data_IF_042298781204
#
_entry.id   IF_042298781204
#
_cell.length_a   1.000
_cell.length_b   1.000
_cell.length_c   1.000
_cell.angle_alpha   90.00
_cell.angle_beta   90.00
_cell.angle_gamma   90.00
#
_symmetry.space_group_name_H-M   'P 1'
#
loop_
_entity.id
_entity.type
_entity.pdbx_description
1 polymer ?
#
# COMPACT_ATOMS: atom_id res chain seq x y z
N UNK A 1 10.07 -14.13 -2.65
CA UNK A 1 8.58 -13.63 -2.32
C UNK A 1 7.58 -13.32 -1.07
N UNK A 2 7.84 -13.83 -0.18
CA UNK A 2 7.26 -13.95 1.13
C UNK A 2 8.06 -12.48 2.46
N UNK A 3 9.64 -12.75 1.89
CA UNK A 3 10.22 -12.14 2.81
C UNK A 3 10.59 -10.86 2.54
N UNK A 4 10.52 -10.54 0.97
CA UNK A 4 10.03 -9.53 -0.44
C UNK A 4 8.85 -8.25 0.10
N UNK A 5 7.77 -9.12 0.67
CA UNK A 5 6.64 -8.19 0.81
C UNK A 5 6.75 -8.04 2.48
N UNK A 6 7.28 -9.12 3.60
CA UNK A 6 7.51 -8.61 4.40
C UNK A 6 8.55 -7.36 5.28
N UNK A 7 9.56 -6.70 4.06
CA UNK A 7 10.60 -6.00 3.98
C UNK A 7 9.90 -4.44 3.67
N UNK A 8 8.43 -4.80 3.19
CA UNK A 8 7.72 -3.73 2.77
C UNK A 8 7.54 -2.51 4.08
N UNK A 9 7.67 -1.48 3.99
CA UNK A 9 7.31 -0.29 5.17
C UNK A 9 7.63 1.08 4.90
N UNK A 10 6.55 1.74 4.13
CA UNK A 10 6.61 2.88 3.78
C UNK A 10 6.25 4.02 4.61
N UNK A 11 6.93 5.04 5.25
CA UNK A 11 6.17 5.87 6.44
C UNK A 11 6.36 7.14 5.62
N UNK A 12 5.46 8.14 5.49
CA UNK A 12 5.43 9.53 5.31
C UNK A 12 4.86 10.31 6.21
N UNK A 13 5.90 11.18 6.59
CA UNK A 13 5.06 12.60 7.66
C UNK A 13 4.53 13.74 6.27
N UNK A 14 3.27 13.75 6.29
CA UNK A 14 3.23 14.71 5.73
C UNK A 14 2.62 15.91 6.27
N UNK A 15 3.28 16.99 5.22
CA UNK A 15 2.91 18.74 6.33
C UNK A 15 1.25 18.81 6.49
N UNK A 16 1.13 19.60 7.90
CA UNK A 16 -0.03 19.89 7.98
C UNK A 16 -1.35 19.96 7.51
N UNK A 17 -2.40 19.14 7.19
CA UNK A 17 -3.79 19.12 6.19
C UNK A 17 -3.63 18.46 5.21
N UNK A 18 -2.30 18.33 4.59
CA UNK A 18 -2.12 17.53 3.20
C UNK A 18 -2.17 15.69 3.51
N UNK A 19 -2.11 15.15 4.58
CA UNK A 19 -2.51 13.97 4.73
C UNK A 19 -3.40 12.98 4.09
N UNK A 20 -4.69 13.77 4.14
CA UNK A 20 -5.62 12.81 3.30
C UNK A 20 -5.53 13.32 2.14
N UNK A 21 -5.48 14.10 1.23
CA UNK A 21 -4.95 14.93 -0.74
C UNK A 21 -3.85 13.87 -0.99
N UNK A 22 -2.62 13.70 0.00
CA UNK A 22 -1.61 12.28 -0.29
C UNK A 22 -2.30 10.83 -0.12
N UNK A 23 -3.20 10.82 0.76
CA UNK A 23 -3.98 9.37 0.92
C UNK A 23 -4.71 9.12 -0.27
N UNK A 24 -5.07 10.03 -1.03
CA UNK A 24 -6.05 10.16 -2.17
C UNK A 24 -5.63 9.85 -3.09
N UNK A 25 -4.45 10.95 -3.54
CA UNK A 25 -3.87 10.46 -4.26
C UNK A 25 -2.75 9.31 -4.55
N UNK A 26 -2.48 8.66 -3.58
CA UNK A 26 -2.23 7.28 -3.49
C UNK A 26 -2.67 6.05 -3.91
N UNK A 27 -4.49 6.41 -3.24
CA UNK A 27 -5.51 5.41 -3.37
C UNK A 27 -5.88 5.53 -4.96
N UNK A 28 -5.44 6.29 -6.04
CA UNK A 28 -5.81 6.47 -6.86
C UNK A 28 -4.94 5.85 -7.71
N UNK A 29 -3.62 6.15 -7.70
CA UNK A 29 -2.38 5.86 -8.19
C UNK A 29 -2.23 4.02 -7.96
N UNK A 30 -2.84 3.47 -7.03
CA UNK A 30 -2.92 1.59 -6.22
C UNK A 30 -3.78 1.67 -7.06
N UNK A 31 -4.94 2.16 -7.36
CA UNK A 31 -6.07 1.17 -8.25
C UNK A 31 -5.90 1.01 -9.77
N UNK A 32 -5.09 2.38 -10.53
CA UNK A 32 -4.93 1.87 -11.59
C UNK A 32 -3.58 1.04 -11.68
N UNK A 33 -3.04 0.18 -11.17
CA UNK A 33 -2.41 -1.15 -11.24
C UNK A 33 -3.47 -2.45 -11.25
N UNK A 34 -4.47 -2.22 -10.99
CA UNK A 34 -5.41 -3.55 -11.07
C UNK A 34 -6.14 -3.53 -9.46
N UNK A 35 -5.65 -3.27 -8.30
CA UNK A 35 -5.92 -3.54 -7.37
C UNK A 35 -7.59 -2.35 -7.14
N UNK A 36 -8.07 -2.96 -5.99
CA UNK A 36 -9.48 -1.90 -5.41
C UNK A 36 -8.96 -1.46 -4.16
N UNK A 37 -9.66 -0.28 -3.75
CA UNK A 37 -9.20 0.25 -2.39
C UNK A 37 -10.23 -0.22 -1.77
N UNK A 38 -10.42 -0.66 -0.46
CA UNK A 38 -11.19 -0.85 -0.10
C UNK A 38 -11.20 -0.05 1.53
N UNK A 39 -12.50 0.89 2.16
CA UNK A 39 -12.46 1.51 3.41
C UNK A 39 -12.05 0.40 4.50
N UNK A 40 -11.14 1.25 5.59
CA UNK A 40 -10.89 0.32 7.09
C UNK A 40 -10.74 2.34 7.96
N UNK A 41 -10.71 1.55 8.80
CA UNK A 41 -10.90 2.92 10.31
C UNK A 41 -9.90 3.63 10.08
N UNK A 42 -8.71 3.03 9.70
CA UNK A 42 -7.56 3.79 9.71
C UNK A 42 -7.18 4.43 8.11
N UNK A 43 -7.61 3.94 6.77
CA UNK A 43 -7.40 4.41 5.83
C UNK A 43 -7.94 2.94 4.83
N UNK A 44 -7.09 2.27 3.89
CA UNK A 44 -7.68 1.99 2.84
C UNK A 44 -6.50 0.11 2.95
N UNK A 45 -7.41 -0.81 2.19
CA UNK A 45 -6.78 -1.86 1.98
C UNK A 45 -7.04 -1.97 0.64
N UNK A 46 -5.90 -2.26 -0.20
CA UNK A 46 -5.50 -2.44 -1.75
C UNK A 46 -5.75 -3.86 -1.56
N UNK A 47 -6.56 -4.73 -2.67
CA UNK A 47 -6.49 -5.89 -2.86
C UNK A 47 -7.42 -6.16 -4.22
N UNK A 48 -7.08 -7.09 -5.02
CA UNK A 48 -7.57 -7.53 -6.45
C UNK A 48 -8.88 -7.80 -5.95
N UNK A 49 -9.28 -8.65 -5.14
CA UNK A 49 -11.15 -8.77 -4.80
C UNK A 49 -11.16 -8.81 -3.12
N UNK A 50 -12.47 -8.35 -2.98
CA UNK A 50 -13.29 -8.78 -1.58
C UNK A 50 -12.62 -10.02 -0.80
N UNK A 51 -12.45 -11.27 -1.81
CA UNK A 51 -12.10 -12.63 -1.54
C UNK A 51 -10.73 -12.26 -0.49
N UNK A 52 -9.85 -11.34 -1.08
CA UNK A 52 -8.75 -11.47 -0.91
C UNK A 52 -8.31 -11.05 0.93
N UNK A 53 -9.43 -10.30 1.56
CA UNK A 53 -9.67 -9.53 2.55
C UNK A 53 -10.15 -10.68 3.48
N UNK A 54 -11.47 -11.44 2.65
CA UNK A 54 -12.17 -12.63 3.44
C UNK A 54 -11.61 -13.56 3.73
N UNK A 55 -10.81 -13.92 3.49
CA UNK A 55 -9.52 -15.38 3.35
C UNK A 55 -8.43 -14.70 4.44
N UNK A 56 -8.27 -13.52 4.52
CA UNK A 56 -7.05 -13.23 5.30
C UNK A 56 -5.96 -13.57 4.82
N UNK A 57 -5.72 -13.43 3.16
CA UNK A 57 -4.56 -13.32 1.98
C UNK A 57 -3.55 -12.05 2.04
N UNK A 58 -2.37 -12.43 1.64
CA UNK A 58 -1.76 -10.91 1.77
C UNK A 58 -2.22 -9.88 0.89
N UNK A 59 -2.50 -8.56 1.50
CA UNK A 59 -2.84 -7.32 0.40
C UNK A 59 -2.14 -6.40 1.42
N UNK A 60 -1.96 -4.86 0.40
CA UNK A 60 -1.23 -3.81 0.87
C UNK A 60 -2.22 -3.24 1.57
N UNK A 61 -1.98 -2.32 2.63
CA UNK A 61 -2.29 -1.50 3.55
C UNK A 61 -1.71 -0.01 3.61
N UNK A 62 -3.06 1.42 3.83
CA UNK A 62 -2.49 1.95 4.06
C UNK A 62 -3.35 3.00 5.22
N UNK A 63 -2.62 3.22 6.11
CA UNK A 63 -3.08 3.82 7.61
C UNK A 63 -2.69 5.90 7.34
N UNK A 64 -3.95 6.50 7.39
CA UNK A 64 -3.94 7.83 7.86
C UNK A 64 -3.62 7.78 8.97
N UNK A 65 -3.13 8.62 10.14
CA UNK A 65 -2.81 8.47 11.17
C UNK A 65 -2.58 10.42 11.59
N UNK A 66 -3.34 11.01 12.04
CA UNK A 66 -3.47 13.03 11.76
C UNK A 66 -2.55 13.10 9.70
N UNK A 67 -1.39 13.61 10.17
CA UNK A 67 -0.83 13.85 8.60
C UNK A 67 0.55 12.45 8.51
N UNK A 68 0.14 11.65 9.08
CA UNK A 68 0.99 10.68 8.63
C UNK A 68 0.72 9.54 7.92
N UNK A 69 1.17 9.25 6.92
CA UNK A 69 1.35 8.26 5.63
C UNK A 69 1.89 6.60 6.32
N UNK A 70 0.87 5.77 6.52
CA UNK A 70 1.86 4.51 6.50
C UNK A 70 1.56 3.11 5.58
N UNK A 71 1.99 2.21 5.20
CA UNK A 71 2.05 1.47 4.64
C UNK A 71 2.37 0.49 4.52
N UNK A 72 2.39 -1.11 4.49
CA UNK A 72 2.74 -2.32 4.57
C UNK A 72 1.57 -3.13 4.12
N UNK A 73 2.37 -4.24 3.87
CA UNK A 73 1.87 -5.55 3.26
C UNK A 73 1.25 -6.75 4.10
N UNK A 74 -0.10 -6.54 5.18
CA UNK A 74 -0.77 -7.36 5.78
C UNK A 74 -0.50 -9.19 5.56
N UNK A 75 -0.28 -9.41 6.61
CA UNK A 75 -0.12 -11.32 6.48
C UNK A 75 0.78 -12.05 5.59
N UNK A 76 1.86 -11.20 5.24
CA UNK A 76 2.57 -11.46 4.02
C UNK A 76 3.01 -13.26 4.17
N UNK A 77 3.26 -13.70 5.32
CA UNK A 77 3.41 -15.07 5.29
C UNK A 77 2.42 -15.99 5.01
N UNK A 78 0.99 -15.61 4.85
CA UNK A 78 0.17 -16.52 4.13
C UNK A 78 0.26 -16.42 2.22
N UNK A 79 0.73 -15.76 1.65
CA UNK A 79 1.21 -15.99 0.17
C UNK A 79 1.14 -17.44 -0.14
N UNK A 80 0.39 -17.75 -1.26
CA UNK A 80 0.35 -18.89 -1.72
C UNK A 80 -0.83 -20.17 -1.07
N UNK A 81 -1.22 -19.26 0.11
CA UNK A 81 -2.63 -20.13 0.61
C UNK A 81 -4.12 -19.66 0.45
N UNK A 82 -4.20 -20.33 -0.92
CA UNK A 82 -5.32 -19.96 -1.41
C UNK A 82 -5.71 -20.10 -2.94
N UNK A 83 -7.11 -19.31 -3.60
CA UNK A 83 -7.16 -19.88 -4.99
C UNK A 83 -6.71 -19.32 -5.84
N UNK A 84 -6.39 -18.19 -5.07
CA UNK A 84 -5.29 -17.23 -6.02
C UNK A 84 -3.54 -17.05 -6.51
N UNK A 85 -2.97 -17.66 -7.55
CA UNK A 85 -1.82 -18.21 -7.56
C UNK A 85 -0.79 -16.76 -6.40
N UNK A 86 0.32 -17.65 -5.87
CA UNK A 86 0.92 -16.86 -4.91
C UNK A 86 1.67 -15.86 -6.13
N UNK A 87 1.83 -16.22 -7.41
CA UNK A 87 2.96 -14.99 -8.30
C UNK A 87 2.18 -14.00 -8.28
N UNK A 88 0.44 -14.31 -8.71
CA UNK A 88 -0.54 -13.18 -9.38
C UNK A 88 -0.40 -12.26 -8.04
N UNK A 89 -0.67 -12.43 -6.91
CA UNK A 89 -0.81 -11.87 -5.38
C UNK A 89 0.20 -11.09 -5.10
N UNK A 90 1.62 -11.73 -5.43
CA UNK A 90 2.71 -11.29 -5.41
C UNK A 90 2.95 -9.68 -6.04
N UNK A 91 2.47 -10.42 -7.62
CA UNK A 91 3.17 -8.88 -8.95
C UNK A 91 1.88 -8.14 -8.47
N UNK A 92 0.98 -8.06 -7.91
CA UNK A 92 -0.54 -7.02 -7.94
C UNK A 92 0.07 -6.10 -7.03
N UNK A 93 0.39 -6.96 -5.77
CA UNK A 93 0.62 -6.35 -4.42
C UNK A 93 1.80 -5.40 -5.07
N UNK A 94 3.29 -5.45 -5.62
CA UNK A 94 4.79 -4.93 -5.54
C UNK A 94 4.09 -3.87 -6.73
N UNK A 95 3.37 -3.89 -7.86
CA UNK A 95 2.90 -3.15 -8.45
C UNK A 95 2.28 -2.04 -8.04
N UNK A 96 1.21 -2.39 -6.76
CA UNK A 96 0.39 -1.49 -6.29
C UNK A 96 1.41 -0.21 -5.25
N UNK A 97 2.48 -0.94 -5.08
CA UNK A 97 4.07 -0.36 -3.86
C UNK A 97 4.61 0.40 -4.67
N UNK A 98 5.04 0.19 -5.82
CA UNK A 98 5.74 0.64 -6.47
C UNK A 98 4.67 2.19 -7.47
N UNK A 99 3.60 2.15 -7.97
CA UNK A 99 2.53 3.09 -7.82
C UNK A 99 2.77 4.26 -6.51
N UNK A 100 2.29 3.59 -5.61
CA UNK A 100 2.35 4.46 -4.02
C UNK A 100 3.65 5.07 -4.02
N UNK A 101 4.72 4.50 -4.03
CA UNK A 101 6.25 4.97 -4.06
C UNK A 101 6.63 6.29 -5.21
N UNK A 102 6.21 6.12 -6.33
CA UNK A 102 5.87 6.84 -7.52
C UNK A 102 5.44 8.31 -7.09
N UNK A 103 4.24 8.32 -6.31
CA UNK A 103 3.36 9.27 -5.91
C UNK A 103 4.38 9.95 -4.36
N UNK A 104 4.51 9.60 -3.82
CA UNK A 104 5.14 9.65 -2.47
C UNK A 104 6.79 10.43 -2.90
N UNK A 105 7.27 9.66 -3.72
CA UNK A 105 8.38 10.65 -3.91
C UNK A 105 8.61 12.05 -4.55
N UNK A 106 6.96 11.49 -5.68
CA UNK A 106 6.85 13.49 -6.27
C UNK A 106 6.78 14.43 -4.85
N UNK A 107 5.47 13.83 -4.24
CA UNK A 107 5.26 15.01 -3.12
C UNK A 107 5.75 15.23 -2.35
N UNK A 108 7.25 14.08 -2.03
CA UNK A 108 8.61 14.59 -0.92
C UNK A 108 9.42 15.51 -2.33
N UNK A 109 9.24 15.48 -3.38
CA UNK A 109 10.05 16.28 -4.33
C UNK A 109 9.47 17.78 -3.89
N UNK A 110 8.05 17.74 -4.34
CA UNK A 110 7.16 18.79 -4.84
C UNK A 110 7.14 19.74 -3.05
N UNK A 111 7.08 18.97 -1.97
CA UNK A 111 7.36 19.51 -0.31
C UNK A 111 8.16 19.48 0.53
N UNK A 112 9.23 19.41 0.11
CA UNK A 112 10.73 19.17 0.54
C UNK A 112 10.45 18.23 1.96
N UNK A 113 9.55 17.44 1.96
CA UNK A 113 9.96 16.09 3.11
C UNK A 113 9.98 15.18 2.92
N UNK A 114 10.95 13.96 3.67
CA UNK A 114 11.35 12.80 3.31
C UNK A 114 10.26 11.79 3.77
N UNK A 115 10.37 10.93 3.37
CA UNK A 115 9.50 9.52 3.03
C UNK A 115 11.00 8.30 3.63
N UNK A 116 10.84 7.43 4.75
CA UNK A 116 10.71 6.25 4.98
C UNK A 116 10.01 5.23 3.79
N UNK A 117 11.17 4.83 3.03
CA UNK A 117 10.92 3.57 2.39
C UNK A 117 11.52 2.58 2.04
N UNK A 118 11.09 1.41 2.25
CA UNK A 118 11.90 -0.21 2.65
C UNK A 118 11.15 -0.98 1.71
N UNK A 119 11.54 -1.14 0.68
CA UNK A 119 11.30 -2.13 -0.24
C UNK A 119 12.11 -2.89 -0.65
N UNK A 120 12.23 -4.21 -1.45
CA UNK A 120 12.63 -5.28 -1.59
C UNK A 120 13.65 -4.92 -3.03
#
# INVERSE_FOLDING_TARGET
MCKALNSISIVVPALPGDGPILAERIREAVEETGLRAFIRAEGYAFMHSELVGMLGLPHLRLALVGDRISMWVRDPHKLGLGPIGAEELYEGIMRGVEAAVSVIRDYCSEKGVEALIYMP
#
